data_IF_349596085531
#
_entry.id   IF_349596085531
#
_cell.length_a   1.000
_cell.length_b   1.000
_cell.length_c   1.000
_cell.angle_alpha   90.00
_cell.angle_beta   90.00
_cell.angle_gamma   90.00
#
_symmetry.space_group_name_H-M   'P 1'
#
loop_
_entity.id
_entity.type
_entity.pdbx_description
1 polymer ?
#
# COMPACT_ATOMS: atom_id res chain seq x y z
N UNK A 1 26.52 -15.37 1.27
CA UNK A 1 25.91 -16.50 2.35
C UNK A 1 24.62 -15.77 2.06
N UNK A 2 23.07 -16.18 1.66
CA UNK A 2 21.76 -15.34 1.55
C UNK A 2 21.44 -15.64 3.28
N UNK A 3 21.29 -14.89 4.03
CA UNK A 3 20.76 -14.93 5.39
C UNK A 3 19.51 -14.86 5.20
N UNK A 4 18.74 -15.12 4.29
CA UNK A 4 17.19 -15.36 4.15
C UNK A 4 16.77 -16.65 4.31
N UNK A 5 18.03 -17.96 3.93
CA UNK A 5 17.75 -19.19 4.86
C UNK A 5 18.02 -19.76 6.25
N UNK A 6 17.64 -19.68 7.35
CA UNK A 6 17.46 -20.38 8.41
C UNK A 6 17.86 -21.69 8.06
N UNK A 7 18.65 -22.23 8.92
CA UNK A 7 18.73 -23.73 9.05
C UNK A 7 17.81 -24.47 9.36
N UNK A 8 16.86 -23.58 10.28
CA UNK A 8 15.74 -24.40 10.84
C UNK A 8 14.91 -24.35 10.19
N UNK A 9 14.18 -25.18 9.20
CA UNK A 9 12.49 -25.19 8.57
C UNK A 9 11.49 -23.99 9.20
N UNK A 10 11.47 -23.59 10.58
CA UNK A 10 10.65 -23.67 11.23
C UNK A 10 10.54 -22.07 11.55
N UNK A 11 11.66 -21.41 10.85
CA UNK A 11 12.20 -19.85 10.95
C UNK A 11 12.15 -19.69 9.57
N UNK A 12 12.16 -20.46 8.24
CA UNK A 12 12.41 -19.95 7.14
C UNK A 12 11.48 -18.53 6.18
N UNK A 13 12.02 -17.88 6.21
CA UNK A 13 11.91 -16.78 5.81
C UNK A 13 10.50 -16.61 4.28
N UNK A 14 9.80 -16.32 4.42
CA UNK A 14 8.43 -16.53 3.36
C UNK A 14 8.85 -15.06 2.70
N UNK A 15 8.18 -15.38 1.51
CA UNK A 15 7.71 -14.12 0.65
C UNK A 15 6.08 -14.38 -0.36
N UNK A 16 5.32 -13.27 -0.41
CA UNK A 16 4.38 -13.07 -1.37
C UNK A 16 4.40 -11.96 -1.92
N UNK A 17 3.35 -12.53 -3.07
CA UNK A 17 3.09 -11.37 -4.10
C UNK A 17 1.98 -11.50 -4.90
N UNK A 18 1.50 -10.02 -5.00
CA UNK A 18 0.03 -10.20 -6.26
C UNK A 18 0.55 -9.20 -7.30
N UNK A 19 0.04 -9.84 -8.39
CA UNK A 19 -0.03 -8.69 -9.50
C UNK A 19 -1.46 -8.73 -10.31
N UNK A 20 -1.89 -7.65 -10.52
CA UNK A 20 -3.05 -7.43 -10.70
C UNK A 20 -2.99 -6.03 -11.99
N UNK A 21 -3.85 -6.71 -12.90
CA UNK A 21 -4.30 -5.87 -14.23
C UNK A 21 -5.12 -4.55 -13.88
N UNK A 22 -3.87 -3.48 -14.15
CA UNK A 22 -4.52 -1.93 -13.74
C UNK A 22 -5.83 -1.65 -14.56
N UNK A 23 -6.37 -2.24 -15.67
CA UNK A 23 -7.58 -1.80 -16.06
C UNK A 23 -8.54 -2.63 -15.64
N UNK A 24 -8.50 -3.78 -15.07
CA UNK A 24 -9.76 -4.54 -14.78
C UNK A 24 -9.83 -4.72 -13.20
N UNK A 25 -8.34 -4.46 -12.66
CA UNK A 25 -8.61 -5.30 -10.94
C UNK A 25 -8.42 -6.26 -11.30
N UNK A 26 -8.52 -7.40 -12.04
CA UNK A 26 -8.33 -8.73 -11.84
C UNK A 26 -6.99 -9.16 -11.44
N UNK A 27 -6.91 -10.14 -10.36
CA UNK A 27 -5.69 -10.93 -9.69
C UNK A 27 -4.73 -11.57 -11.28
N UNK A 28 -3.93 -11.37 -11.73
CA UNK A 28 -3.27 -12.06 -12.71
C UNK A 28 -2.62 -13.03 -12.08
N UNK A 29 -1.69 -13.15 -11.21
CA UNK A 29 -0.69 -14.04 -10.32
C UNK A 29 -1.08 -13.36 -8.79
N UNK A 30 -1.00 -14.39 -7.96
CA UNK A 30 -0.80 -14.63 -6.64
C UNK A 30 0.06 -15.69 -5.91
N UNK A 31 1.12 -15.34 -4.92
CA UNK A 31 1.61 -16.21 -4.58
C UNK A 31 1.66 -16.03 -3.01
N UNK A 32 1.73 -17.33 -2.23
CA UNK A 32 1.19 -17.08 -1.00
C UNK A 32 2.39 -17.34 -0.10
N UNK A 33 3.23 -17.79 -0.16
CA UNK A 33 4.66 -18.55 -0.10
C UNK A 33 5.60 -18.90 -0.40
N UNK A 34 6.85 -18.78 -0.33
CA UNK A 34 8.01 -19.34 -1.46
C UNK A 34 7.88 -20.69 -1.66
N UNK A 35 7.52 -21.89 -0.62
CA UNK A 35 7.47 -23.07 -1.08
C UNK A 35 5.99 -23.37 -0.38
N UNK A 36 5.58 -24.91 -1.24
CA UNK A 36 4.27 -24.99 -0.94
C UNK A 36 4.09 -26.81 -0.87
N UNK A 37 4.97 -26.82 0.17
CA UNK A 37 5.18 -28.26 0.73
C UNK A 37 3.91 -29.04 1.79
N UNK A 38 3.47 -28.27 1.91
CA UNK A 38 2.10 -28.95 2.52
C UNK A 38 0.81 -29.47 1.86
N UNK A 39 0.11 -30.58 2.06
CA UNK A 39 -0.56 -30.77 1.72
C UNK A 39 -2.41 -30.01 2.29
N UNK A 40 -3.03 -29.62 1.62
CA UNK A 40 -3.86 -28.73 2.13
C UNK A 40 -4.16 -27.44 2.04
N UNK A 41 -5.10 -26.43 2.92
CA UNK A 41 -5.49 -25.11 3.15
C UNK A 41 -4.31 -24.64 3.50
N UNK A 42 -3.17 -23.98 3.47
CA UNK A 42 -2.14 -23.32 3.76
C UNK A 42 -2.24 -22.01 3.96
N UNK A 43 -1.74 -20.62 4.91
CA UNK A 43 -1.85 -19.55 4.47
C UNK A 43 -1.37 -19.16 3.29
N UNK A 44 -2.60 -18.29 2.85
CA UNK A 44 -2.10 -17.13 1.31
C UNK A 44 -1.40 -15.90 2.25
N UNK A 45 0.20 -15.41 2.11
CA UNK A 45 0.03 -14.03 2.99
C UNK A 45 -0.38 -13.27 2.41
N UNK A 46 -0.60 -13.10 0.62
CA UNK A 46 -0.58 -12.60 -0.23
C UNK A 46 -1.94 -11.29 0.55
N UNK A 47 -2.72 -11.93 0.95
CA UNK A 47 -4.21 -11.46 1.54
C UNK A 47 -4.86 -11.50 2.64
N UNK A 48 -4.14 -12.71 3.55
CA UNK A 48 -4.00 -12.98 5.10
C UNK A 48 -2.90 -12.65 6.13
N UNK A 49 -1.89 -12.07 5.04
CA UNK A 49 -1.01 -11.71 5.88
C UNK A 49 -0.58 -9.89 5.92
N UNK A 50 -0.84 -9.24 7.04
CA UNK A 50 -0.86 -8.16 7.15
C UNK A 50 0.80 -7.52 7.62
N UNK A 51 1.52 -6.70 6.89
CA UNK A 51 2.79 -6.41 7.50
C UNK A 51 3.18 -4.69 7.18
N UNK A 52 4.16 -4.06 7.71
CA UNK A 52 4.66 -2.96 7.32
C UNK A 52 4.24 -2.61 6.17
N UNK A 53 3.99 -0.98 5.63
CA UNK A 53 4.09 -1.25 4.42
C UNK A 53 5.56 -0.08 3.85
N UNK A 54 5.98 0.42 5.12
CA UNK A 54 7.04 1.14 4.80
C UNK A 54 6.73 2.69 4.25
N UNK A 55 7.77 3.08 3.18
CA UNK A 55 7.67 4.30 2.50
C UNK A 55 6.95 3.92 1.35
N UNK A 56 6.34 2.65 0.90
CA UNK A 56 5.93 2.30 -0.38
C UNK A 56 4.04 3.43 -0.20
N UNK A 57 3.63 3.00 1.34
CA UNK A 57 2.34 3.90 1.20
C UNK A 57 2.30 5.14 0.85
N UNK A 58 3.36 5.63 0.99
CA UNK A 58 2.90 7.28 0.61
C UNK A 58 2.80 7.61 -0.46
N UNK A 59 2.82 7.99 -1.47
CA UNK A 59 2.12 7.49 -2.63
C UNK A 59 0.69 7.79 -2.31
N UNK A 60 -0.02 7.12 -1.95
CA UNK A 60 -1.30 6.37 -1.48
C UNK A 60 -2.13 7.20 -0.42
N UNK A 61 -1.27 7.50 0.32
CA UNK A 61 -2.04 7.92 1.97
C UNK A 61 -1.33 9.70 2.02
N UNK A 62 -0.48 10.06 1.21
CA UNK A 62 0.00 11.55 1.53
C UNK A 62 -0.65 11.79 0.29
N UNK A 63 0.44 11.36 -0.61
CA UNK A 63 0.56 12.27 -1.86
C UNK A 63 -0.48 12.20 -2.73
N UNK A 64 -0.98 11.41 -3.70
CA UNK A 64 -2.28 11.33 -3.80
C UNK A 64 -3.67 12.50 -3.33
N UNK A 65 -4.10 12.49 -2.29
CA UNK A 65 -4.81 13.45 -1.03
C UNK A 65 -3.98 14.58 -1.48
N UNK A 66 -2.66 15.16 -1.47
CA UNK A 66 -2.33 16.19 -1.22
C UNK A 66 -2.28 17.07 -2.88
N UNK A 67 -2.32 16.11 -4.11
CA UNK A 67 -2.53 16.51 -5.26
C UNK A 67 -3.78 16.88 -5.69
N UNK A 68 -4.85 16.46 -4.63
CA UNK A 68 -6.15 16.30 -5.01
C UNK A 68 -6.57 17.39 -4.56
N UNK A 69 -6.40 18.16 -3.71
CA UNK A 69 -6.33 19.21 -2.62
C UNK A 69 -5.98 20.60 -3.63
N UNK A 70 -5.01 20.69 -4.81
CA UNK A 70 -4.65 20.93 -5.38
C UNK A 70 -3.31 21.62 -5.59
N UNK A 71 -2.88 20.42 -5.06
CA UNK A 71 -1.15 21.03 -5.10
C UNK A 71 -0.66 20.18 -6.13
N UNK A 72 0.69 20.32 -7.05
CA UNK A 72 1.13 20.29 -8.35
C UNK A 72 2.79 19.51 -7.60
N UNK A 73 3.16 18.56 -8.34
CA UNK A 73 4.54 18.18 -8.26
C UNK A 73 5.43 19.31 -7.88
N UNK A 74 5.59 20.59 -8.43
CA UNK A 74 5.92 21.70 -8.34
C UNK A 74 6.01 22.52 -6.96
N UNK A 75 4.76 21.99 -5.93
CA UNK A 75 4.70 22.87 -4.79
C UNK A 75 5.77 22.63 -4.04
N UNK A 76 6.17 23.82 -3.69
CA UNK A 76 7.34 23.77 -2.29
C UNK A 76 6.83 23.07 -1.19
N UNK A 77 7.71 22.31 -0.54
CA UNK A 77 7.56 21.77 0.81
C UNK A 77 8.70 22.00 1.72
N UNK A 78 8.39 21.74 2.72
CA UNK A 78 9.85 21.92 3.37
C UNK A 78 10.24 20.67 4.17
N UNK A 79 11.28 19.74 3.96
CA UNK A 79 12.50 19.29 4.37
C UNK A 79 13.20 19.63 5.32
N UNK A 80 12.70 19.57 6.46
CA UNK A 80 13.10 20.15 7.89
C UNK A 80 13.40 19.08 9.57
N UNK A 81 14.07 19.01 9.94
CA UNK A 81 14.14 18.35 11.40
C UNK A 81 12.82 18.63 12.26
N UNK A 82 11.99 17.70 12.73
CA UNK A 82 10.77 17.64 13.21
C UNK A 82 11.26 17.18 14.77
N UNK A 83 11.14 17.81 15.71
CA UNK A 83 11.33 17.54 16.95
C UNK A 83 10.55 16.45 17.39
N UNK A 84 10.57 15.50 18.07
CA UNK A 84 9.92 14.18 17.96
C UNK A 84 8.89 13.71 17.10
N UNK A 85 9.49 13.52 15.62
CA UNK A 85 8.96 13.42 14.63
C UNK A 85 9.86 12.46 13.66
N UNK A 86 9.99 11.85 12.58
CA UNK A 86 10.60 11.14 11.97
C UNK A 86 11.59 12.09 11.46
N UNK A 87 12.98 11.40 11.66
CA UNK A 87 13.83 11.39 10.36
C UNK A 87 14.19 10.98 9.35
N UNK A 88 14.71 11.07 8.12
CA UNK A 88 15.07 11.25 6.90
C UNK A 88 16.21 9.50 7.52
N UNK A 89 16.13 8.82 6.46
CA UNK A 89 16.55 7.60 6.37
C UNK A 89 17.91 7.78 6.24
N UNK A 90 18.76 9.12 5.54
CA UNK A 90 20.24 9.60 5.30
C UNK A 90 20.13 10.58 6.73
N UNK A 91 19.58 11.23 7.24
CA UNK A 91 19.79 11.64 8.36
C UNK A 91 19.85 13.50 8.09
N UNK A 92 19.77 13.19 6.79
CA UNK A 92 19.86 14.71 5.70
C UNK A 92 18.35 15.52 6.01
N UNK A 93 18.68 17.26 5.69
CA UNK A 93 17.07 17.47 5.33
C UNK A 93 17.79 18.86 4.30
N UNK A 94 16.72 19.49 3.47
CA UNK A 94 17.22 19.94 2.36
C UNK A 94 16.45 21.25 2.18
N UNK A 95 15.71 21.52 2.97
CA UNK A 95 15.39 22.50 3.44
C UNK A 95 13.70 22.85 2.32
N UNK A 96 13.81 23.67 1.37
CA UNK A 96 12.36 24.52 0.78
C UNK A 96 12.86 23.21 -0.46
N UNK A 97 12.28 22.51 -0.96
CA UNK A 97 12.06 21.49 -2.04
C UNK A 97 11.04 21.07 -3.12
N UNK A 98 11.12 20.65 -4.01
CA UNK A 98 9.88 20.71 -4.42
C UNK A 98 9.55 19.10 -4.49
N UNK A 99 7.86 19.25 -4.11
CA UNK A 99 6.82 17.63 -3.79
C UNK A 99 7.83 16.54 -4.86
N UNK A 100 7.80 16.76 -6.07
CA UNK A 100 8.28 16.04 -7.24
C UNK A 100 9.40 15.21 -6.30
N UNK A 101 10.65 16.50 -5.92
CA UNK A 101 11.77 15.74 -5.49
C UNK A 101 11.68 15.43 -4.20
N UNK A 102 10.88 15.54 -3.16
CA UNK A 102 10.34 14.84 -1.49
C UNK A 102 9.99 13.52 -2.51
N UNK A 103 9.44 12.99 -3.02
CA UNK A 103 8.78 12.05 -3.21
C UNK A 103 10.10 10.85 -3.96
N UNK A 104 10.60 11.62 -5.23
CA UNK A 104 11.44 10.90 -5.48
C UNK A 104 12.58 10.24 -4.23
N UNK A 105 13.16 11.15 -3.49
CA UNK A 105 13.96 10.68 -2.22
C UNK A 105 13.28 10.63 -1.07
N UNK A 106 11.77 10.06 -1.20
CA UNK A 106 11.29 9.19 -0.18
C UNK A 106 11.36 9.96 1.41
N UNK A 107 11.16 11.67 1.28
CA UNK A 107 11.74 12.10 2.37
C UNK A 107 10.26 12.30 3.51
N UNK A 108 10.60 11.27 4.59
CA UNK A 108 9.86 11.13 5.93
C UNK A 108 9.34 12.27 6.13
N UNK A 109 10.33 13.48 6.66
CA UNK A 109 9.95 14.77 7.62
C UNK A 109 8.30 15.42 6.18
N UNK A 110 8.75 15.46 4.90
CA UNK A 110 7.62 16.05 4.05
C UNK A 110 6.36 15.11 3.98
N UNK A 111 6.68 13.83 3.88
CA UNK A 111 5.47 12.96 4.08
C UNK A 111 4.21 12.88 5.52
N UNK A 112 5.41 13.06 6.92
CA UNK A 112 4.52 13.42 7.93
C UNK A 112 4.04 15.04 7.94
N UNK A 113 4.66 15.50 7.42
CA UNK A 113 3.94 16.91 7.36
C UNK A 113 2.57 17.60 6.32
N UNK A 114 3.04 17.08 5.03
CA UNK A 114 1.65 16.46 4.42
C UNK A 114 0.45 15.42 5.37
N UNK A 115 1.03 14.83 5.70
CA UNK A 115 -0.44 13.83 6.23
C UNK A 115 -0.70 14.65 7.36
N UNK A 116 0.27 15.50 8.21
CA UNK A 116 -0.07 16.43 9.45
C UNK A 116 -1.50 17.83 9.01
N UNK A 117 -1.20 18.06 7.66
CA UNK A 117 -1.71 18.84 7.12
C UNK A 117 -3.03 18.13 6.88
N UNK A 118 -3.32 17.43 5.94
CA UNK A 118 -4.80 16.42 5.60
C UNK A 118 -5.07 16.13 6.70
N UNK A 119 -4.55 15.54 7.79
CA UNK A 119 -5.28 14.69 8.56
C UNK A 119 -5.11 13.09 8.69
N UNK A 120 -4.89 12.60 9.33
CA UNK A 120 -4.39 11.58 9.37
C UNK A 120 -6.12 10.70 8.89
N UNK A 121 -6.79 11.04 9.27
CA UNK A 121 -8.45 10.89 8.62
C UNK A 121 -8.37 10.67 7.70
N UNK A 122 -8.20 11.77 6.93
CA UNK A 122 -8.07 12.03 5.40
C UNK A 122 -7.33 11.04 4.31
N UNK A 123 -6.02 10.64 5.21
CA UNK A 123 -5.53 9.86 4.21
C UNK A 123 -5.39 8.58 5.03
N UNK A 124 -6.55 8.07 5.98
CA UNK A 124 -6.81 6.40 5.99
C UNK A 124 -8.16 6.80 5.46
N UNK A 125 -9.26 7.34 4.84
CA UNK A 125 -10.14 7.32 4.05
C UNK A 125 -9.80 6.78 2.47
N UNK A 126 -8.89 7.56 2.41
CA UNK A 126 -7.93 6.62 0.94
C UNK A 126 -8.04 5.18 0.65
N UNK A 127 -7.12 4.99 2.10
CA UNK A 127 -6.79 3.20 1.99
C UNK A 127 -8.20 2.78 2.44
N UNK A 128 -9.31 3.32 2.96
CA UNK A 128 -10.41 2.54 3.58
C UNK A 128 -12.16 2.26 1.75
N UNK A 129 -11.36 3.56 1.44
CA UNK A 129 -12.36 3.54 0.32
C UNK A 129 -11.99 2.71 -0.72
N UNK A 130 -10.28 1.96 -0.97
CA UNK A 130 -9.43 0.95 -1.67
C UNK A 130 -9.83 -0.23 -0.95
N UNK A 131 -10.46 -0.39 -0.43
CA UNK A 131 -10.53 -1.68 0.50
C UNK A 131 -9.22 -2.00 1.34
N UNK A 132 -8.80 -1.30 2.44
CA UNK A 132 -7.62 -1.39 3.27
C UNK A 132 -8.78 -2.13 4.09
N UNK A 133 -8.70 -3.50 4.63
CA UNK A 133 -9.09 -3.80 6.20
C UNK A 133 -9.01 -3.12 7.08
N UNK A 134 -7.69 -2.78 7.42
CA UNK A 134 -7.33 -3.44 8.92
C UNK A 134 -6.43 -1.36 9.39
N UNK A 135 -6.73 -0.86 8.45
CA UNK A 135 -6.36 0.92 8.72
C UNK A 135 -7.30 1.89 9.63
N UNK A 136 -8.74 1.15 9.99
CA UNK A 136 -9.82 1.93 10.57
C UNK A 136 -8.97 2.07 11.85
N UNK A 137 -8.42 1.58 12.37
CA UNK A 137 -7.83 1.63 14.30
C UNK A 137 -6.61 3.34 14.02
N UNK A 138 -6.13 2.90 12.86
CA UNK A 138 -4.63 3.96 12.68
C UNK A 138 -5.33 5.59 12.59
N UNK A 139 -6.58 5.95 12.12
CA UNK A 139 -6.98 6.85 11.73
C UNK A 139 -6.35 8.16 12.29
N UNK A 140 -5.94 8.15 13.82
CA UNK A 140 -5.67 9.13 14.46
C UNK A 140 -4.33 9.92 14.29
N UNK A 141 -3.50 8.60 14.00
CA UNK A 141 -1.99 8.34 13.80
C UNK A 141 -1.07 8.59 12.88
N UNK A 142 -0.64 9.70 12.98
CA UNK A 142 0.57 10.15 12.07
C UNK A 142 1.29 9.30 11.34
N UNK A 143 1.82 8.50 12.01
CA UNK A 143 2.52 7.66 12.20
C UNK A 143 2.25 6.53 10.53
N UNK A 144 1.31 6.84 10.29
CA UNK A 144 0.84 6.02 9.02
C UNK A 144 1.34 6.72 7.77
N UNK A 145 1.43 7.97 7.69
CA UNK A 145 2.13 8.88 6.84
C UNK A 145 3.75 8.08 5.99
N UNK A 146 4.11 7.82 7.21
CA UNK A 146 5.80 6.46 6.53
C UNK A 146 5.10 4.79 7.15
N UNK A 147 4.33 4.67 7.22
CA UNK A 147 3.95 3.12 6.98
C UNK A 147 4.07 2.32 7.94
N UNK A 148 3.65 3.04 9.41
CA UNK A 148 3.49 2.94 10.59
C UNK A 148 2.14 2.72 11.03
N UNK A 149 1.93 1.21 10.83
CA UNK A 149 0.42 1.16 10.98
C UNK A 149 0.28 -0.08 12.48
N UNK A 150 -1.04 -0.18 13.03
CA UNK A 150 -1.17 -1.04 14.22
C UNK A 150 -1.03 -2.84 13.28
N UNK A 151 -1.34 -2.85 12.62
CA UNK A 151 -1.56 -4.32 11.51
C UNK A 151 -0.18 -4.31 10.27
N UNK A 152 -0.42 -3.64 9.77
CA UNK A 152 0.17 -2.92 8.50
C UNK A 152 -1.05 -3.46 7.38
N UNK A 153 -0.92 -3.67 6.22
CA UNK A 153 -1.70 -3.77 5.35
C UNK A 153 -1.08 -5.75 4.36
N UNK A 154 -1.67 -5.96 3.24
CA UNK A 154 -1.45 -6.94 2.88
C UNK A 154 -0.49 -6.61 1.41
N UNK A 155 -0.17 -7.37 0.43
CA UNK A 155 0.23 -6.94 -0.78
C UNK A 155 -1.18 -7.12 -1.86
N UNK A 156 -1.87 -7.28 -1.73
CA UNK A 156 -3.23 -7.57 -2.35
C UNK A 156 -3.87 -6.37 -2.27
N UNK A 157 -4.10 -5.33 -0.81
CA UNK A 157 -4.25 -3.90 -0.97
C UNK A 157 -3.42 -3.40 -1.44
N UNK A 158 -2.21 -3.30 -1.16
CA UNK A 158 -0.88 -2.52 -2.00
C UNK A 158 -1.21 -2.92 -3.57
N UNK A 159 -1.02 -3.50 -4.28
CA UNK A 159 -1.05 -4.04 -5.24
C UNK A 159 -2.51 -2.76 -5.81
N UNK A 160 -3.92 -3.63 -5.39
CA UNK A 160 -4.78 -2.34 -5.66
C UNK A 160 -4.46 -0.84 -5.86
N UNK A 161 -4.50 -0.58 -4.86
CA UNK A 161 -4.20 1.06 -4.32
C UNK A 161 -3.20 1.77 -5.93
N UNK A 162 -2.17 0.80 -6.31
CA UNK A 162 -1.00 1.12 -7.29
C UNK A 162 -1.76 0.73 -8.33
N UNK A 163 -2.75 -0.01 -8.92
CA UNK A 163 -3.43 -0.14 -10.04
C UNK A 163 -4.27 1.33 -9.90
N UNK A 164 -5.06 1.68 -9.11
CA UNK A 164 -5.75 2.64 -8.90
C UNK A 164 -5.35 3.51 -9.72
N UNK A 165 -3.77 4.50 -8.78
CA UNK A 165 -3.16 5.09 -9.27
C UNK A 165 -2.63 4.92 -11.23
N UNK A 166 -2.10 3.83 -11.46
CA UNK A 166 -2.12 3.73 -13.01
C UNK A 166 -3.32 3.87 -13.84
N UNK A 167 -4.19 3.33 -13.47
CA UNK A 167 -5.87 3.43 -14.19
C UNK A 167 -6.13 4.88 -13.82
N UNK A 168 -5.18 6.13 -14.03
CA UNK A 168 -5.86 7.31 -13.70
C UNK A 168 -6.50 7.99 -12.65
N UNK A 169 -6.16 7.20 -11.53
CA UNK A 169 -7.49 7.09 -10.49
C UNK A 169 -8.76 6.39 -10.42
N UNK A 170 -8.99 5.95 -11.58
CA UNK A 170 -10.48 4.95 -11.72
C UNK A 170 -9.84 3.53 -10.67
N UNK A 171 -11.05 3.88 -9.60
CA UNK A 171 -10.72 2.36 -8.34
C UNK A 171 -11.28 0.92 -9.53
N UNK A 172 -10.79 0.14 -9.09
CA UNK A 172 -11.34 -1.56 -9.67
C UNK A 172 -11.16 -1.92 -8.40
N UNK A 173 -12.44 -2.65 -8.74
CA UNK A 173 -12.63 -3.57 -7.33
C UNK A 173 -11.46 -4.93 -7.55
N UNK A 174 -10.02 -5.17 -6.72
CA UNK A 174 -9.47 -6.55 -6.84
C UNK A 174 -10.62 -7.53 -6.58
N UNK A 175 -10.37 -8.64 -7.76
CA UNK A 175 -11.03 -9.95 -7.60
C UNK A 175 -10.03 -10.78 -8.34
N UNK A 176 -10.20 -11.90 -7.95
CA UNK A 176 -10.01 -13.58 -8.53
C UNK A 176 -10.79 -14.07 -9.49
N UNK A 177 -12.27 -13.36 -9.56
CA UNK A 177 -13.42 -14.45 -9.91
C UNK A 177 -14.10 -13.24 -11.20
N UNK A 178 -13.87 -13.32 -11.97
CA UNK A 178 -14.43 -12.28 -13.10
C UNK A 178 -15.41 -12.57 -13.46
N UNK A 179 -16.02 -14.13 -13.23
CA UNK A 179 -17.40 -14.19 -13.52
C UNK A 179 -17.75 -15.64 -12.85
N UNK A 180 -19.08 -15.84 -13.03
CA UNK A 180 -19.91 -17.22 -12.17
C UNK A 180 -20.91 -17.32 -13.10
N UNK A 181 -21.09 -18.40 -13.91
CA UNK A 181 -21.79 -19.32 -14.18
C UNK A 181 -22.90 -20.35 -13.86
N UNK A 182 -23.94 -20.63 -13.97
CA UNK A 182 -24.90 -22.03 -12.90
C UNK A 182 -24.97 -22.95 -14.35
N UNK A 183 -25.28 -23.91 -13.82
CA UNK A 183 -24.95 -25.23 -14.38
C UNK A 183 -26.15 -25.34 -15.89
N UNK A 184 -26.83 -24.52 -16.03
CA UNK A 184 -27.35 -23.83 -17.37
C UNK A 184 -26.76 -22.87 -18.11
N UNK A 185 -25.19 -22.44 -17.79
CA UNK A 185 -24.10 -21.19 -18.51
C UNK A 185 -25.06 -20.31 -17.84
N UNK A 186 -26.16 -19.36 -17.46
CA UNK A 186 -26.27 -17.99 -17.26
C UNK A 186 -25.49 -17.20 -16.32
N UNK A 187 -25.19 -16.09 -16.43
CA UNK A 187 -23.88 -15.58 -15.78
C UNK A 187 -24.90 -14.90 -13.98
N UNK A 188 -24.36 -15.84 -13.40
CA UNK A 188 -24.96 -15.16 -11.75
C UNK A 188 -24.24 -13.99 -11.16
N UNK A 189 -22.78 -13.95 -11.15
CA UNK A 189 -21.86 -12.86 -11.27
C UNK A 189 -21.38 -12.33 -12.07
N UNK A 190 -20.83 -11.27 -12.71
CA UNK A 190 -19.73 -10.62 -13.39
C UNK A 190 -19.39 -10.08 -12.63
N UNK A 191 -18.07 -9.30 -12.81
CA UNK A 191 -16.94 -8.36 -11.95
C UNK A 191 -16.83 -7.28 -13.17
N UNK A 192 -17.62 -7.02 -14.35
CA UNK A 192 -16.91 -5.93 -15.64
C UNK A 192 -18.48 -4.98 -15.35
N UNK A 193 -19.31 -5.43 -14.14
CA UNK A 193 -20.14 -4.49 -14.18
C UNK A 193 -20.68 -3.75 -12.74
#
# INVERSE_FOLDING_TARGET
SNPAVSADKKNEMQAAATCIDNSTGNVVAIIGSRTQDLDGYTLNRAYQSYRQPGSSIKPVIDYVPYLEKGNTPDTIVQDEYIQDGPKNADGTYMGSITLRTAVSLSRNTVAWNVLKELTPKVGSSYLLNQGFHKVWMDKEYNAIAIGGFTYGVSTEEMAGAYATIANDGEDRRVTCVSQIKDTRGRIVYDSSG
#
